data_IF_977842162382
#
_entry.id   IF_977842162382
#
_cell.length_a   1.000
_cell.length_b   1.000
_cell.length_c   1.000
_cell.angle_alpha   90.00
_cell.angle_beta   90.00
_cell.angle_gamma   90.00
#
_symmetry.space_group_name_H-M   'P 1'
#
loop_
_entity.id
_entity.type
_entity.pdbx_description
1 polymer ?
#
# COMPACT_ATOMS: atom_id res chain seq x y z
N UNK A 1 -16.18 -14.01 -33.66
CA UNK A 1 -15.28 -12.78 -33.00
C UNK A 1 -15.59 -12.74 -31.12
N UNK A 2 -14.89 -13.29 -30.62
CA UNK A 2 -15.46 -12.65 -29.22
C UNK A 2 -15.26 -11.06 -28.80
N UNK A 3 -16.45 -10.75 -28.26
CA UNK A 3 -16.61 -9.38 -27.76
C UNK A 3 -15.64 -8.68 -27.03
N UNK A 4 -14.82 -8.02 -27.64
CA UNK A 4 -13.70 -7.18 -26.54
C UNK A 4 -13.98 -6.93 -25.41
N UNK A 5 -15.10 -6.55 -25.16
CA UNK A 5 -15.75 -6.04 -23.51
C UNK A 5 -15.47 -7.33 -22.83
N UNK A 6 -16.18 -8.43 -23.29
CA UNK A 6 -16.10 -10.01 -23.02
C UNK A 6 -14.73 -10.40 -22.50
N UNK A 7 -13.78 -10.43 -23.38
CA UNK A 7 -12.45 -10.80 -23.53
C UNK A 7 -11.44 -10.13 -22.33
N UNK A 8 -11.79 -8.41 -22.23
CA UNK A 8 -11.49 -7.72 -21.30
C UNK A 8 -12.08 -7.99 -19.78
N UNK A 9 -13.29 -8.32 -19.47
CA UNK A 9 -13.91 -8.81 -18.23
C UNK A 9 -13.35 -10.21 -17.90
N UNK A 10 -12.87 -11.53 -18.65
CA UNK A 10 -11.80 -12.93 -18.62
C UNK A 10 -11.01 -11.95 -17.73
N UNK A 11 -10.09 -11.31 -18.58
CA UNK A 11 -8.45 -10.66 -17.98
C UNK A 11 -8.74 -10.20 -15.93
N UNK A 12 -9.99 -9.04 -16.43
CA UNK A 12 -10.37 -8.67 -15.10
C UNK A 12 -10.48 -9.56 -14.08
N UNK A 13 -11.30 -10.63 -14.30
CA UNK A 13 -11.34 -11.79 -13.05
C UNK A 13 -10.16 -12.46 -12.46
N UNK A 14 -9.17 -12.50 -13.69
CA UNK A 14 -8.33 -13.01 -13.87
C UNK A 14 -7.00 -12.59 -12.52
N UNK A 15 -6.74 -11.17 -13.03
CA UNK A 15 -6.13 -9.96 -12.35
C UNK A 15 -6.94 -10.07 -10.63
N UNK A 16 -8.25 -10.24 -10.56
CA UNK A 16 -8.55 -10.36 -9.13
C UNK A 16 -8.35 -11.62 -8.19
N UNK A 17 -8.59 -12.29 -9.13
CA UNK A 17 -7.49 -13.67 -8.56
C UNK A 17 -6.60 -14.15 -8.03
N UNK A 18 -5.83 -13.22 -8.78
CA UNK A 18 -4.08 -12.45 -8.18
C UNK A 18 -4.04 -11.71 -7.54
N UNK A 19 -4.63 -10.65 -7.22
CA UNK A 19 -4.72 -10.25 -5.97
C UNK A 19 -5.53 -10.73 -4.56
N UNK A 20 -6.20 -11.77 -4.66
CA UNK A 20 -6.62 -12.15 -3.43
C UNK A 20 -5.37 -12.84 -3.12
N UNK A 21 -4.81 -13.50 -4.20
CA UNK A 21 -3.77 -15.13 -3.81
C UNK A 21 -1.96 -14.37 -3.45
N UNK A 22 -2.16 -13.25 -3.45
CA UNK A 22 -1.14 -12.28 -3.74
C UNK A 22 -0.20 -12.64 -2.82
N UNK A 23 1.35 -12.98 -2.95
CA UNK A 23 2.31 -14.02 -1.73
C UNK A 23 2.48 -12.43 -0.99
N UNK A 24 3.19 -12.49 -0.06
CA UNK A 24 3.91 -11.70 1.36
C UNK A 24 5.33 -11.51 0.99
N UNK A 25 5.42 -10.30 1.33
CA UNK A 25 7.32 -9.89 1.27
C UNK A 25 7.92 -9.86 -0.27
N UNK A 26 9.13 -10.50 -0.41
CA UNK A 26 10.49 -10.49 -1.53
C UNK A 26 9.04 -11.76 -2.12
N UNK A 27 8.91 -11.88 -3.25
CA UNK A 27 8.16 -12.53 -4.41
C UNK A 27 9.45 -12.94 -5.22
N UNK A 28 10.28 -13.99 -5.10
CA UNK A 28 11.79 -14.49 -6.10
C UNK A 28 10.75 -15.12 -6.82
N UNK A 29 9.66 -15.52 -7.34
CA UNK A 29 9.44 -16.65 -8.03
C UNK A 29 8.88 -15.80 -9.35
N UNK A 30 9.71 -16.30 -10.66
CA UNK A 30 9.51 -15.52 -11.78
C UNK A 30 8.50 -15.92 -12.02
N UNK A 31 7.81 -16.63 -12.08
CA UNK A 31 6.13 -17.19 -12.42
C UNK A 31 5.03 -16.51 -12.16
N UNK A 32 5.17 -15.83 -11.01
CA UNK A 32 4.33 -14.95 -10.13
C UNK A 32 4.24 -13.40 -10.80
N UNK A 33 5.13 -12.85 -11.48
CA UNK A 33 4.96 -11.88 -11.57
C UNK A 33 5.34 -12.27 -13.75
N UNK A 34 5.45 -13.03 -14.23
CA UNK A 34 5.64 -13.39 -15.39
C UNK A 34 4.25 -13.88 -15.89
N UNK A 35 2.98 -14.02 -15.24
CA UNK A 35 1.53 -14.22 -15.29
C UNK A 35 1.11 -12.91 -15.22
N UNK A 36 1.21 -11.86 -14.51
CA UNK A 36 0.99 -10.60 -14.58
C UNK A 36 1.14 -10.02 -15.82
N UNK A 37 2.45 -10.23 -16.22
CA UNK A 37 2.84 -9.53 -17.32
C UNK A 37 2.05 -9.88 -18.53
N UNK A 38 1.57 -11.31 -18.70
CA UNK A 38 0.90 -12.05 -19.78
C UNK A 38 -0.27 -11.59 -20.08
N UNK A 39 -0.71 -11.28 -18.75
CA UNK A 39 -2.14 -10.51 -18.66
C UNK A 39 -2.18 -9.05 -19.24
N UNK A 40 -0.95 -8.14 -19.29
CA UNK A 40 -0.36 -7.08 -19.66
C UNK A 40 -1.15 -7.43 -20.81
N UNK A 41 0.11 -8.24 -21.41
CA UNK A 41 0.31 -8.39 -23.21
C UNK A 41 -0.96 -8.63 -23.89
N UNK A 42 -2.04 -9.88 -23.14
CA UNK A 42 -3.25 -9.74 -23.30
C UNK A 42 -4.09 -8.80 -23.42
N UNK A 43 -4.24 -7.76 -22.14
CA UNK A 43 -4.99 -6.48 -22.66
C UNK A 43 -4.47 -5.62 -24.04
N UNK A 44 -3.70 -5.64 -24.07
CA UNK A 44 -2.65 -4.87 -24.58
C UNK A 44 -3.20 -5.49 -25.99
N UNK A 45 -3.25 -6.70 -26.90
CA UNK A 45 -3.52 -7.48 -27.94
C UNK A 45 -5.08 -7.20 -28.33
N UNK A 46 -5.96 -7.20 -27.18
CA UNK A 46 -7.73 -6.94 -26.74
C UNK A 46 -8.00 -5.74 -27.19
N UNK A 47 -7.12 -4.68 -26.74
CA UNK A 47 -7.27 -3.11 -27.15
C UNK A 47 -6.73 -2.58 -27.88
N UNK A 48 -5.82 -3.31 -28.84
CA UNK A 48 -4.99 -2.77 -29.92
C UNK A 48 -3.85 -1.68 -29.29
N UNK A 49 -3.53 -1.47 -28.00
CA UNK A 49 -2.67 0.07 -27.05
C UNK A 49 -2.10 -0.73 -26.68
N UNK A 50 -0.75 -0.27 -26.35
CA UNK A 50 0.18 -0.04 -25.32
C UNK A 50 0.07 0.55 -23.57
N UNK A 51 -1.40 0.83 -23.83
CA UNK A 51 -1.56 1.77 -22.12
C UNK A 51 -1.13 1.40 -21.01
N UNK A 52 -1.41 -0.45 -21.06
CA UNK A 52 -1.04 -0.85 -20.06
C UNK A 52 0.21 -1.52 -19.40
N UNK A 53 1.49 -0.92 -20.38
CA UNK A 53 2.67 -1.11 -20.17
C UNK A 53 3.00 -0.75 -19.10
N UNK A 54 2.81 0.75 -18.51
CA UNK A 54 2.87 1.07 -17.16
C UNK A 54 2.66 0.42 -16.08
N UNK A 55 1.83 -0.68 -15.85
CA UNK A 55 1.56 -1.12 -14.95
C UNK A 55 2.63 -2.54 -14.83
N UNK A 56 3.80 -2.44 -15.54
CA UNK A 56 4.81 -3.69 -15.71
C UNK A 56 5.41 -3.26 -14.20
N UNK A 57 5.99 -4.75 -14.08
CA UNK A 57 6.66 -5.08 -12.57
C UNK A 57 8.27 -4.81 -12.90
N UNK A 58 8.61 -3.67 -12.18
CA UNK A 58 10.12 -3.69 -12.34
C UNK A 58 10.88 -4.39 -11.40
N UNK A 59 12.05 -5.37 -11.81
CA UNK A 59 12.54 -6.03 -10.68
C UNK A 59 13.60 -5.07 -9.82
N UNK A 60 13.63 -5.12 -8.52
CA UNK A 60 14.74 -4.59 -7.67
C UNK A 60 15.49 -5.99 -7.29
N UNK A 61 16.48 -5.21 -7.11
CA UNK A 61 18.03 -5.91 -6.56
C UNK A 61 18.47 -5.81 -5.33
N UNK A 62 18.39 -7.06 -4.55
CA UNK A 62 18.98 -6.73 -3.40
C UNK A 62 19.83 -8.20 -3.14
N UNK A 63 20.49 -6.82 -1.56
CA UNK A 63 22.01 -8.14 -1.29
C UNK A 63 21.94 -8.01 -0.27
N UNK A 64 21.64 -9.34 0.37
CA UNK A 64 21.78 -9.81 1.54
C UNK A 64 23.68 -9.78 1.81
N UNK A 65 23.34 -9.86 3.54
CA UNK A 65 25.31 -9.46 4.02
C UNK A 65 25.97 -10.78 3.98
N UNK A 66 24.91 -11.77 3.49
CA UNK A 66 25.71 -13.35 4.26
C UNK A 66 25.70 -13.72 2.28
N UNK A 67 25.51 -13.01 1.38
CA UNK A 67 25.72 -13.85 0.15
C UNK A 67 26.15 -12.44 -1.29
N UNK A 68 26.90 -13.20 -1.45
CA UNK A 68 27.85 -12.12 -2.78
C UNK A 68 27.19 -11.90 -3.88
N UNK A 69 25.87 -12.50 -4.19
CA UNK A 69 25.62 -12.33 -5.48
C UNK A 69 23.82 -11.61 -5.12
N UNK A 70 23.65 -10.55 -6.40
CA UNK A 70 22.76 -9.67 -5.99
C UNK A 70 21.23 -11.03 -6.36
N UNK A 71 20.53 -10.63 -5.86
CA UNK A 71 19.63 -11.44 -6.06
C UNK A 71 18.06 -10.66 -6.64
N UNK A 72 17.37 -10.56 -7.93
CA UNK A 72 16.59 -10.10 -7.97
C UNK A 72 15.16 -10.35 -7.35
N UNK A 73 14.13 -9.30 -7.04
CA UNK A 73 12.64 -9.91 -6.48
C UNK A 73 11.30 -8.93 -6.83
N UNK A 74 10.63 -9.13 -6.65
CA UNK A 74 9.32 -7.84 -6.65
C UNK A 74 8.26 -8.11 -5.09
N UNK A 75 8.49 -6.38 -4.60
CA UNK A 75 8.56 -6.18 -3.11
C UNK A 75 6.76 -6.37 -3.67
N UNK A 76 5.69 -7.14 -2.66
CA UNK A 76 4.74 -7.57 -2.71
C UNK A 76 4.08 -6.18 -2.45
N UNK A 77 4.33 -5.22 -1.90
CA UNK A 77 3.08 -3.71 -2.11
C UNK A 77 3.43 -3.45 -3.18
N UNK A 78 4.58 -3.56 -3.49
CA UNK A 78 4.25 -2.99 -5.52
C UNK A 78 3.84 -4.18 -6.45
N UNK A 79 3.94 -5.08 -6.26
CA UNK A 79 2.93 -6.18 -6.89
C UNK A 79 1.40 -6.12 -6.88
N UNK A 80 1.13 -5.87 -5.32
CA UNK A 80 -0.25 -5.32 -5.12
C UNK A 80 -1.02 -4.42 -5.59
N UNK A 81 -0.21 -3.44 -5.62
CA UNK A 81 -0.28 -1.85 -5.97
C UNK A 81 -0.74 -1.53 -7.46
N UNK A 82 0.16 -2.13 -8.68
CA UNK A 82 0.43 -2.29 -9.52
C UNK A 82 -1.39 -2.84 -9.85
N UNK A 83 -1.06 -3.96 -9.61
CA UNK A 83 -1.91 -5.13 -9.44
C UNK A 83 -3.69 -4.19 -9.59
N UNK A 84 -3.91 -3.42 -8.37
CA UNK A 84 -4.71 -2.57 -7.72
C UNK A 84 -5.35 -1.52 -8.73
N UNK A 85 -4.16 -0.86 -9.53
CA UNK A 85 -4.27 0.25 -10.02
C UNK A 85 -4.71 0.17 -11.59
N UNK A 86 -4.51 -1.57 -11.98
CA UNK A 86 -4.69 -2.31 -13.43
C UNK A 86 -6.28 -1.96 -13.31
N UNK A 87 -6.68 -3.24 -12.11
CA UNK A 87 -8.25 -3.23 -11.96
C UNK A 87 -8.87 -2.22 -11.72
N UNK A 88 -8.27 -1.24 -11.15
CA UNK A 88 -9.56 0.06 -11.19
C UNK A 88 -9.36 0.65 -12.29
N UNK A 89 -7.98 0.72 -13.41
CA UNK A 89 -8.25 1.03 -14.66
C UNK A 89 -9.55 0.68 -15.28
N UNK A 90 -9.55 -1.03 -15.44
CA UNK A 90 -10.65 -1.51 -16.22
C UNK A 90 -11.68 -1.63 -15.65
N UNK A 91 -11.95 -1.34 -14.17
CA UNK A 91 -13.48 -1.46 -13.58
C UNK A 91 -14.15 0.14 -13.28
N UNK A 92 -13.17 1.23 -14.08
CA UNK A 92 -14.40 2.24 -13.73
C UNK A 92 -14.37 3.21 -12.27
N UNK A 93 -13.69 4.13 -12.07
CA UNK A 93 -14.26 4.85 -11.26
C UNK A 93 -15.54 5.04 -11.54
N UNK A 94 -16.60 4.50 -10.29
CA UNK A 94 -17.61 4.45 -9.92
C UNK A 94 -18.34 5.90 -9.97
N UNK A 95 -17.62 7.24 -9.77
CA UNK A 95 -17.93 8.58 -9.41
C UNK A 95 -17.14 9.79 -10.52
N UNK A 96 -16.63 9.30 -11.34
CA UNK A 96 -15.78 10.57 -11.80
C UNK A 96 -16.09 11.74 -13.27
N UNK A 97 -16.63 10.23 -14.38
CA UNK A 97 -16.75 11.09 -15.67
C UNK A 97 -17.66 9.78 -16.38
N UNK A 98 -18.86 10.69 -16.00
CA UNK A 98 -20.13 10.27 -16.85
C UNK A 98 -20.09 11.73 -17.84
N UNK A 99 -19.35 12.01 -18.70
CA UNK A 99 -19.29 12.57 -19.44
C UNK A 99 -17.69 12.70 -20.51
N UNK A 100 -17.58 12.52 -21.09
CA UNK A 100 -16.65 13.19 -22.36
C UNK A 100 -15.23 11.91 -22.03
N UNK A 101 -15.37 10.54 -22.62
CA UNK A 101 -15.24 10.26 -24.44
C UNK A 101 -15.67 8.76 -24.81
N UNK A 102 -16.25 9.35 -25.88
CA UNK A 102 -17.00 8.12 -26.57
C UNK A 102 -15.98 6.84 -27.11
N UNK A 103 -14.92 6.59 -26.08
CA UNK A 103 -14.47 5.36 -25.90
C UNK A 103 -14.95 4.18 -25.54
N UNK A 104 -15.32 3.25 -25.62
CA UNK A 104 -15.82 1.98 -24.68
C UNK A 104 -15.47 1.31 -23.57
N UNK A 105 -16.26 2.03 -22.61
CA UNK A 105 -15.76 1.69 -21.16
C UNK A 105 -17.05 0.66 -20.91
N UNK A 106 -15.98 -0.47 -20.42
CA UNK A 106 -16.92 -1.91 -20.00
C UNK A 106 -17.57 -1.18 -18.24
N UNK A 107 -18.48 -1.26 -18.41
CA UNK A 107 -19.34 -0.93 -16.83
C UNK A 107 -20.02 -2.46 -16.59
N UNK A 108 -19.35 -3.17 -16.04
CA UNK A 108 -20.21 -4.11 -15.69
C UNK A 108 -21.05 -3.56 -14.54
N UNK A 109 -22.56 -3.43 -14.26
CA UNK A 109 -22.63 -3.38 -12.73
C UNK A 109 -22.85 -4.33 -11.98
N UNK A 110 -21.46 -3.59 -11.01
CA UNK A 110 -21.17 -4.44 -10.16
C UNK A 110 -21.23 -4.06 -8.73
N UNK A 111 -22.43 -4.68 -7.77
CA UNK A 111 -22.59 -4.22 -6.53
C UNK A 111 -21.42 -4.82 -5.40
N UNK A 112 -20.78 -3.16 -5.51
CA UNK A 112 -19.45 -3.25 -5.20
C UNK A 112 -18.96 -2.76 -3.89
N UNK A 113 -20.23 -2.85 -3.15
CA UNK A 113 -20.23 -2.37 -1.82
C UNK A 113 -19.67 -2.97 -0.44
N UNK A 114 -18.82 -4.21 -0.79
CA UNK A 114 -18.74 -5.28 -0.10
C UNK A 114 -16.92 -5.42 -0.23
N UNK A 115 -16.26 -5.47 -1.20
CA UNK A 115 -14.96 -5.47 -1.50
C UNK A 115 -13.99 -4.24 -1.52
N UNK A 116 -14.79 -3.12 -2.20
CA UNK A 116 -14.05 -1.69 -1.54
C UNK A 116 -13.91 -1.58 -0.28
N UNK A 117 -15.02 -1.76 0.66
CA UNK A 117 -15.17 -1.88 2.00
C UNK A 117 -13.93 -2.59 2.54
N UNK A 118 -13.39 -3.47 2.12
CA UNK A 118 -12.55 -4.45 2.69
C UNK A 118 -11.11 -4.04 2.30
N UNK A 119 -10.66 -3.56 1.45
CA UNK A 119 -9.21 -3.13 0.91
C UNK A 119 -9.05 -1.42 1.60
N UNK A 120 -9.83 -0.75 1.94
CA UNK A 120 -10.14 0.53 2.73
C UNK A 120 -10.37 0.08 4.54
N UNK A 121 -10.75 -0.63 4.87
CA UNK A 121 -10.96 -1.76 5.91
C UNK A 121 -9.53 -2.22 6.46
N UNK A 122 -8.84 -2.45 5.59
CA UNK A 122 -7.58 -3.04 5.93
C UNK A 122 -6.34 -2.42 5.96
N UNK A 123 -6.47 -1.35 4.98
CA UNK A 123 -5.19 0.18 4.98
C UNK A 123 -5.62 0.63 6.56
N UNK A 124 -6.79 0.66 6.67
CA UNK A 124 -7.67 1.90 8.03
C UNK A 124 -7.13 0.48 9.46
N UNK A 125 -7.21 -0.87 9.03
CA UNK A 125 -7.03 -1.41 10.04
C UNK A 125 -5.42 -1.50 10.51
N UNK A 126 -4.37 -1.60 9.36
CA UNK A 126 -3.10 -1.58 9.28
C UNK A 126 -2.83 -0.05 9.98
N UNK A 127 -3.17 0.90 9.66
CA UNK A 127 -3.14 1.98 10.32
C UNK A 127 -3.71 2.35 11.69
N UNK A 128 -4.82 2.32 11.98
CA UNK A 128 -5.10 1.92 13.36
C UNK A 128 -4.43 0.61 14.26
N UNK A 129 -4.02 -0.25 13.78
CA UNK A 129 -3.06 -1.72 14.43
C UNK A 129 -1.85 -1.09 14.69
N UNK A 130 -1.00 -0.22 13.77
CA UNK A 130 0.08 0.49 14.17
C UNK A 130 0.22 1.18 14.55
N UNK A 131 -1.58 2.39 15.00
CA UNK A 131 -1.47 3.85 16.09
C UNK A 131 -1.51 3.11 17.36
N UNK A 132 -2.22 1.84 17.60
CA UNK A 132 -2.54 1.36 18.65
C UNK A 132 -1.23 0.72 19.44
N UNK A 133 -0.50 0.09 18.64
CA UNK A 133 0.96 -0.44 18.97
C UNK A 133 2.01 0.77 19.36
N UNK A 134 1.81 1.94 18.31
CA UNK A 134 2.31 2.78 19.42
C UNK A 134 1.94 3.75 20.40
N UNK A 135 0.77 3.45 20.53
CA UNK A 135 -0.10 4.03 21.73
C UNK A 135 0.13 3.44 22.90
N UNK A 136 0.61 2.14 22.62
CA UNK A 136 0.90 1.02 23.74
C UNK A 136 2.16 1.06 24.24
N UNK A 137 3.02 1.60 23.71
CA UNK A 137 4.26 1.80 23.77
C UNK A 137 5.03 2.65 24.20
N UNK A 138 3.89 4.03 23.80
CA UNK A 138 4.30 5.42 24.89
C UNK A 138 3.58 5.14 26.10
N UNK A 139 2.42 4.21 26.11
CA UNK A 139 1.79 3.93 27.48
C UNK A 139 3.07 3.30 28.31
N UNK A 140 3.42 2.21 28.13
CA UNK A 140 4.38 1.50 28.25
C UNK A 140 5.74 2.64 29.29
N UNK A 141 6.53 3.49 28.03
CA UNK A 141 7.25 4.48 28.24
C UNK A 141 6.78 5.34 29.51
N UNK A 142 5.59 5.75 29.09
CA UNK A 142 5.21 6.89 30.26
C UNK A 142 5.46 6.46 31.89
N UNK A 143 5.11 4.81 31.96
CA UNK A 143 5.38 4.78 33.58
C UNK A 143 6.49 4.27 33.82
N UNK A 144 7.75 4.29 32.43
CA UNK A 144 8.69 3.89 33.31
C UNK A 144 9.14 5.55 33.06
N UNK A 145 9.30 6.64 32.84
CA UNK A 145 9.25 7.91 32.68
C UNK A 145 9.13 9.01 34.18
N UNK A 146 9.63 9.54 34.85
CA UNK A 146 9.24 10.49 35.80
C UNK A 146 8.43 11.12 35.74
N UNK A 147 7.70 11.82 36.66
CA UNK A 147 6.31 12.85 36.29
C UNK A 147 6.99 14.06 36.22
N UNK A 148 6.29 14.74 35.34
CA UNK A 148 7.39 16.03 35.16
C UNK A 148 8.26 16.57 33.97
N UNK A 149 9.59 15.44 34.25
CA UNK A 149 10.69 15.34 32.94
C UNK A 149 10.21 15.92 31.75
N UNK A 150 11.02 16.39 31.04
CA UNK A 150 10.84 17.06 29.54
C UNK A 150 10.63 15.70 28.49
N UNK A 151 11.22 14.54 29.24
CA UNK A 151 10.60 13.50 28.33
C UNK A 151 9.38 13.09 28.32
N UNK A 152 8.57 13.25 29.77
CA UNK A 152 7.41 12.77 29.95
C UNK A 152 6.23 13.62 29.50
N UNK A 153 6.82 14.83 29.54
CA UNK A 153 5.77 15.82 28.32
C UNK A 153 6.30 15.76 26.93
N UNK A 154 7.03 15.17 26.20
CA UNK A 154 6.96 15.01 25.06
C UNK A 154 6.17 13.15 24.58
N UNK A 155 6.58 12.31 25.73
CA UNK A 155 5.56 11.06 25.50
C UNK A 155 3.93 11.33 25.88
N UNK A 156 3.41 12.35 26.81
CA UNK A 156 2.23 12.40 27.12
C UNK A 156 1.97 13.53 25.44
N UNK A 157 2.41 14.46 25.04
CA UNK A 157 1.89 15.27 23.99
C UNK A 157 2.24 14.57 22.82
N UNK A 158 2.96 13.65 22.31
CA UNK A 158 3.09 12.52 21.14
C UNK A 158 1.57 11.59 21.05
N UNK A 159 1.21 11.46 22.89
CA UNK A 159 0.06 10.73 22.95
C UNK A 159 -0.93 11.28 22.32
N UNK A 160 -1.22 12.83 22.98
CA UNK A 160 -2.39 13.14 22.32
C UNK A 160 -2.49 13.41 21.58
N UNK A 161 -1.55 13.99 20.72
CA UNK A 161 -1.39 14.27 19.00
C UNK A 161 -1.50 12.85 17.78
N UNK A 162 -1.60 12.09 18.40
CA UNK A 162 -1.47 10.36 17.98
C UNK A 162 -2.77 10.01 17.38
N UNK A 163 -3.64 10.88 18.27
CA UNK A 163 -5.33 10.87 17.86
C UNK A 163 -5.73 11.38 16.37
N UNK A 164 -4.96 12.31 15.82
CA UNK A 164 -5.03 13.05 14.85
C UNK A 164 -4.43 12.89 13.38
N UNK A 165 -3.41 11.90 13.44
CA UNK A 165 -2.63 11.30 13.00
C UNK A 165 -3.30 10.53 11.80
N UNK A 166 -3.04 10.76 10.25
CA UNK A 166 -3.57 10.01 9.28
C UNK A 166 -2.92 9.36 8.62
N UNK A 167 -1.26 9.49 8.68
CA UNK A 167 -0.80 8.59 8.04
C UNK A 167 0.70 8.59 9.24
N UNK A 168 1.65 7.35 8.56
CA UNK A 168 2.84 6.82 8.93
C UNK A 168 3.85 7.99 9.36
N UNK A 169 4.12 8.51 8.03
CA UNK A 169 4.59 9.96 7.92
C UNK A 169 4.37 10.79 8.47
N UNK A 170 3.04 10.99 9.34
CA UNK A 170 2.52 12.06 9.88
C UNK A 170 3.09 11.93 11.11
N UNK A 171 2.98 10.06 11.85
CA UNK A 171 3.70 10.04 13.24
C UNK A 171 5.16 10.66 13.66
N UNK A 172 6.36 10.11 12.16
CA UNK A 172 7.12 10.32 12.43
C UNK A 172 7.71 12.04 12.73
N UNK A 173 7.01 12.96 11.86
CA UNK A 173 6.96 14.82 11.72
C UNK A 173 6.99 14.70 12.85
N UNK A 174 5.55 13.95 14.08
CA UNK A 174 5.03 14.56 14.84
C UNK A 174 6.19 14.22 16.20
N UNK A 175 6.28 13.01 15.84
CA UNK A 175 7.43 12.85 17.02
C UNK A 175 8.84 13.69 16.74
N UNK A 176 9.37 13.68 15.56
CA UNK A 176 10.47 14.49 15.59
C UNK A 176 10.17 16.15 15.49
N UNK A 177 9.26 16.33 15.63
CA UNK A 177 8.95 17.99 15.60
C UNK A 177 8.51 18.33 17.20
N UNK A 178 7.75 17.59 17.93
CA UNK A 178 8.00 17.28 19.15
C UNK A 178 8.47 17.43 20.00
N UNK A 179 9.61 16.26 19.93
CA UNK A 179 11.12 16.38 20.40
C UNK A 179 11.68 17.56 20.29
N UNK A 180 12.42 18.04 18.96
CA UNK A 180 12.94 19.08 18.79
C UNK A 180 12.15 20.53 19.58
N UNK A 181 11.53 20.67 19.54
CA UNK A 181 10.30 21.98 20.15
C UNK A 181 10.80 21.98 21.79
N UNK A 182 10.86 20.35 22.16
CA UNK A 182 11.33 20.17 24.13
C UNK A 182 12.69 20.30 24.24
N UNK A 183 13.27 20.21 22.92
CA UNK A 183 15.28 20.18 22.70
C UNK A 183 15.12 18.95 23.30
N UNK A 184 14.80 17.89 22.83
CA UNK A 184 15.33 16.51 22.66
C UNK A 184 16.23 16.24 21.79
N UNK A 185 17.41 15.37 21.58
CA UNK A 185 18.15 15.00 20.34
C UNK A 185 17.55 13.87 19.53
N UNK A 186 17.76 13.57 18.34
CA UNK A 186 17.38 12.62 18.12
C UNK A 186 17.90 11.52 18.13
N UNK A 187 18.54 11.46 19.00
CA UNK A 187 18.95 10.00 19.58
C UNK A 187 18.36 9.66 20.92
N UNK A 188 18.01 11.01 21.97
CA UNK A 188 17.46 10.77 22.82
C UNK A 188 15.73 10.54 22.56
N UNK A 189 15.34 11.01 21.30
CA UNK A 189 14.45 10.49 21.06
C UNK A 189 13.93 8.94 20.27
N UNK A 190 14.52 8.47 20.13
CA UNK A 190 14.41 7.01 19.23
C UNK A 190 14.95 5.74 20.01
N UNK A 191 16.22 6.39 21.52
CA UNK A 191 16.11 5.75 22.95
C UNK A 191 14.35 5.77 23.51
N UNK A 192 13.72 6.84 23.14
CA UNK A 192 12.84 6.76 24.20
C UNK A 192 11.42 5.75 23.13
N UNK A 193 11.79 5.39 22.03
CA UNK A 193 10.85 4.95 21.14
C UNK A 193 10.75 3.31 20.62
N UNK A 194 12.33 3.34 21.07
CA UNK A 194 12.97 1.77 21.11
C UNK A 194 12.27 0.64 22.39
#
# INVERSE_FOLDING_TARGET
>A
MKNVNEEMKDVYLRLRGYLKHAPEGHIKKPEVWNTFHDEIDELNRITDTEKYNRFRLELSTGRFSSLSEPYSYIDSSMYKGKLQALIYQLGGDDDADKQASGDIVFSPTINNNNEQRQTQAQSQAVINQMRVDFEKIIDEKIKEVPEGSDERKFLDKVKEMLKTVKSYSDILKLVLTTGTTLGLSAVKIAELLS
#
